data_IF_323013084553
#
_entry.id   IF_323013084553
#
_cell.length_a   1.000
_cell.length_b   1.000
_cell.length_c   1.000
_cell.angle_alpha   90.00
_cell.angle_beta   90.00
_cell.angle_gamma   90.00
#
_symmetry.space_group_name_H-M   'P 1'
#
loop_
_entity.id
_entity.type
_entity.pdbx_description
1 polymer ?
#
# COMPACT_ATOMS: atom_id res chain seq x y z
N UNK A 1 5.59 -14.33 -6.25
CA UNK A 1 7.00 -13.74 -6.30
C UNK A 1 7.62 -13.61 -4.89
N UNK A 2 8.58 -14.94 -3.94
CA UNK A 2 8.78 -14.42 -2.39
C UNK A 2 9.87 -13.43 -2.22
N UNK A 3 10.57 -12.20 -2.43
CA UNK A 3 11.97 -12.05 -1.98
C UNK A 3 12.03 -12.53 -0.63
N UNK A 4 13.07 -13.49 -0.86
CA UNK A 4 13.73 -13.85 0.71
C UNK A 4 15.29 -13.15 0.97
N UNK A 5 15.27 -12.37 2.02
CA UNK A 5 16.19 -11.79 2.66
C UNK A 5 17.64 -12.93 2.90
N UNK A 6 18.61 -12.41 2.89
CA UNK A 6 20.09 -13.37 2.83
C UNK A 6 19.61 -14.54 4.50
N UNK A 7 18.95 -13.74 5.29
CA UNK A 7 18.41 -14.36 6.28
C UNK A 7 17.73 -15.41 6.32
N UNK A 8 17.13 -15.68 4.96
CA UNK A 8 15.79 -16.67 4.46
C UNK A 8 14.59 -16.68 4.59
N UNK A 9 14.32 -15.31 5.65
CA UNK A 9 13.18 -14.76 6.16
C UNK A 9 12.51 -13.82 4.73
N UNK A 10 11.28 -14.86 4.93
CA UNK A 10 10.05 -13.80 3.42
C UNK A 10 9.95 -12.36 4.21
N UNK A 11 9.91 -11.45 3.41
CA UNK A 11 9.34 -10.38 4.03
C UNK A 11 8.27 -9.70 2.77
N UNK A 12 7.22 -9.09 3.28
CA UNK A 12 6.31 -8.22 2.35
C UNK A 12 6.38 -6.93 2.06
N UNK A 13 6.23 -6.27 0.78
CA UNK A 13 6.50 -5.68 0.57
C UNK A 13 4.57 -4.35 0.31
N UNK A 14 4.07 -3.55 0.73
CA UNK A 14 3.26 -2.54 0.96
C UNK A 14 3.60 -1.58 -0.15
N UNK A 15 3.28 -2.02 -1.33
CA UNK A 15 3.24 -0.80 -2.16
C UNK A 15 2.00 -0.13 -2.86
N UNK A 16 2.36 1.44 -2.67
CA UNK A 16 1.58 2.43 -3.22
C UNK A 16 0.97 3.40 -4.32
N UNK A 17 0.93 2.77 -5.14
CA UNK A 17 0.97 3.53 -6.32
C UNK A 17 -0.16 4.19 -6.90
N UNK A 18 0.00 6.12 -6.92
CA UNK A 18 -0.98 6.46 -8.07
C UNK A 18 -0.86 5.85 -9.19
N UNK A 19 -2.51 5.46 -9.62
CA UNK A 19 -2.51 5.04 -10.98
C UNK A 19 -2.60 6.43 -11.97
N UNK A 20 -2.50 7.60 -11.78
CA UNK A 20 -2.70 8.45 -12.71
C UNK A 20 -1.38 9.09 -13.26
N UNK A 21 -0.42 9.37 -12.36
CA UNK A 21 0.59 9.90 -12.40
C UNK A 21 1.46 8.96 -12.71
N UNK A 22 1.74 7.57 -11.99
CA UNK A 22 2.14 6.06 -12.12
C UNK A 22 3.33 6.23 -11.17
N UNK A 23 3.18 7.76 -10.29
CA UNK A 23 4.38 7.17 -9.19
C UNK A 23 4.21 7.13 -8.37
N UNK A 24 5.12 5.83 -7.25
CA UNK A 24 5.08 5.61 -6.34
C UNK A 24 5.40 5.81 -5.22
N UNK A 25 4.04 6.38 -4.90
CA UNK A 25 3.91 7.26 -3.28
C UNK A 25 4.95 6.42 -1.92
N UNK A 26 4.50 5.37 -1.70
CA UNK A 26 5.34 4.78 -0.78
C UNK A 26 5.39 3.65 -0.66
N UNK A 27 7.00 2.87 -0.76
CA UNK A 27 7.04 1.41 -0.36
C UNK A 27 7.34 1.33 0.97
N UNK A 28 6.51 0.35 1.86
CA UNK A 28 6.93 -0.36 2.80
C UNK A 28 7.27 -1.50 3.10
N UNK A 29 8.39 -1.85 3.26
CA UNK A 29 9.06 -3.61 3.49
C UNK A 29 9.08 -3.67 4.95
N UNK A 30 7.84 -4.80 5.61
CA UNK A 30 7.59 -5.55 6.95
C UNK A 30 7.65 -6.83 6.71
N UNK A 31 7.63 -7.49 7.86
CA UNK A 31 7.90 -9.32 7.91
C UNK A 31 6.08 -9.23 7.65
N UNK A 32 5.47 -8.75 8.37
CA UNK A 32 3.90 -8.66 8.87
C UNK A 32 3.15 -7.42 8.37
N UNK A 33 2.61 -7.03 7.56
CA UNK A 33 2.30 -5.97 6.94
C UNK A 33 0.51 -6.44 7.75
N UNK A 34 -0.45 -5.65 8.57
CA UNK A 34 -0.98 -5.07 8.85
C UNK A 34 -2.33 -4.50 8.05
N UNK A 35 -3.43 -4.46 8.70
CA UNK A 35 -4.35 -3.29 7.72
C UNK A 35 -3.79 -2.23 8.23
N UNK A 36 -3.73 -1.71 9.77
CA UNK A 36 -3.19 -0.63 10.13
C UNK A 36 -2.17 -0.10 9.66
N UNK A 37 -0.79 -1.20 9.25
CA UNK A 37 -0.04 -0.65 8.53
C UNK A 37 -0.32 0.17 6.99
N UNK A 38 -1.24 -0.39 6.60
CA UNK A 38 -2.15 0.14 5.24
C UNK A 38 -2.70 1.89 5.46
N UNK A 39 -3.42 1.49 6.38
CA UNK A 39 -4.16 3.00 7.05
C UNK A 39 -2.97 3.65 7.30
N UNK A 40 -1.77 3.58 8.16
CA UNK A 40 -1.39 4.85 8.57
C UNK A 40 -0.62 5.58 7.36
N UNK A 41 -0.56 4.71 6.17
CA UNK A 41 0.84 5.30 4.83
C UNK A 41 -0.47 6.31 4.28
N UNK A 42 -1.91 5.46 3.96
CA UNK A 42 -2.89 5.94 3.60
C UNK A 42 -3.13 7.38 4.00
N UNK A 43 -3.12 7.30 5.38
CA UNK A 43 -3.83 8.77 6.23
C UNK A 43 -2.44 9.56 6.02
N UNK A 44 -1.12 9.34 6.13
CA UNK A 44 0.17 10.12 5.92
C UNK A 44 -0.12 11.09 4.81
N UNK A 45 -0.42 9.96 3.64
CA UNK A 45 -0.66 10.27 2.23
C UNK A 45 -1.67 11.49 2.08
N UNK A 46 -2.62 10.55 2.63
CA UNK A 46 -3.83 11.83 2.49
C UNK A 46 -3.69 13.33 3.29
N UNK A 47 -2.93 13.45 4.27
CA UNK A 47 -2.42 14.56 4.93
C UNK A 47 -1.72 15.36 4.00
N UNK A 48 -0.29 14.80 3.29
CA UNK A 48 0.38 15.48 2.65
C UNK A 48 -0.28 15.77 1.01
N UNK A 49 -0.83 14.95 0.55
CA UNK A 49 -1.52 15.28 -0.90
C UNK A 49 -3.16 15.40 -1.24
N UNK A 50 -3.44 15.31 0.17
CA UNK A 50 -4.92 15.45 0.26
C UNK A 50 -5.66 13.67 0.21
N UNK A 51 -7.10 14.19 0.00
CA UNK A 51 -7.87 12.63 0.15
C UNK A 51 -7.95 11.95 -1.50
N UNK A 52 -7.72 11.13 -1.69
CA UNK A 52 -7.48 10.07 -3.15
C UNK A 52 -8.86 9.37 -3.54
N UNK A 53 -9.61 10.54 -4.75
CA UNK A 53 -11.01 9.96 -5.02
C UNK A 53 -11.21 7.97 -5.43
N UNK A 54 -9.86 7.89 -5.22
CA UNK A 54 -10.66 6.63 -5.76
C UNK A 54 -9.07 5.79 -5.11
N UNK A 55 -9.15 4.17 -4.89
CA UNK A 55 -8.47 3.58 -3.82
C UNK A 55 -8.21 2.27 -4.52
N UNK A 56 -7.12 1.90 -4.91
CA UNK A 56 -7.56 0.08 -5.95
C UNK A 56 -6.41 -0.79 -5.35
N UNK A 57 -7.36 -1.84 -4.50
CA UNK A 57 -6.68 -2.62 -3.63
C UNK A 57 -6.43 -3.55 -4.58
N UNK A 58 -4.98 -3.97 -5.15
CA UNK A 58 -4.45 -5.53 -6.38
C UNK A 58 -4.60 -6.58 -5.42
N UNK A 59 -5.80 -6.82 -4.31
CA UNK A 59 -6.17 -7.98 -3.12
C UNK A 59 -7.14 -8.79 -4.26
N UNK A 60 -6.96 -9.63 -5.30
CA UNK A 60 -8.32 -10.57 -5.53
C UNK A 60 -9.72 -10.43 -4.88
N UNK A 61 -9.63 -10.40 -3.43
CA UNK A 61 -10.77 -10.28 -2.85
C UNK A 61 -10.94 -8.57 -2.40
N UNK A 62 -12.43 -8.13 -3.32
CA UNK A 62 -12.83 -6.66 -3.23
C UNK A 62 -12.47 -5.33 -3.35
N UNK A 63 -13.18 -4.80 -4.33
CA UNK A 63 -13.11 -3.39 -4.96
C UNK A 63 -13.83 -2.66 -3.38
N UNK A 64 -13.44 -1.64 -2.80
CA UNK A 64 -13.78 -1.39 -1.88
C UNK A 64 -13.66 0.51 -2.71
N UNK A 65 -14.85 1.02 -2.62
CA UNK A 65 -14.78 2.55 -3.13
C UNK A 65 -15.25 3.10 -2.15
N UNK A 66 -14.02 3.80 -0.96
CA UNK A 66 -14.24 5.04 -0.52
C UNK A 66 -14.47 6.28 -1.12
N UNK A 67 -15.37 6.63 -1.12
CA UNK A 67 -16.14 7.91 -1.61
C UNK A 67 -17.24 8.06 -0.62
N UNK A 68 -16.53 9.14 0.47
CA UNK A 68 -17.14 10.38 0.99
C UNK A 68 -16.55 10.88 1.95
#
# INVERSE_FOLDING_TARGET
>A
MHCRTHDEKAFRTLNILDEHTRECLAIRVKRKLNSTDVIDVLTDLSILRGVPAYIRSDNVLCREKIAA
#
